data_IF_365096685735
#
_entry.id   IF_365096685735
#
_cell.length_a   1.000
_cell.length_b   1.000
_cell.length_c   1.000
_cell.angle_alpha   90.00
_cell.angle_beta   90.00
_cell.angle_gamma   90.00
#
_symmetry.space_group_name_H-M   'P 1'
#
loop_
_entity.id
_entity.type
_entity.pdbx_description
1 polymer ?
#
# COMPACT_ATOMS: atom_id res chain seq x y z
N UNK A 1 34.00 44.60 24.79
CA UNK A 1 33.69 44.82 23.81
C UNK A 1 32.14 44.06 23.44
N UNK A 2 31.76 44.78 24.37
CA UNK A 2 30.26 45.31 23.77
C UNK A 2 29.72 45.31 22.68
N UNK A 3 28.41 45.02 22.47
CA UNK A 3 27.53 44.65 21.22
C UNK A 3 26.99 45.90 20.66
N UNK A 4 26.12 45.69 19.63
CA UNK A 4 25.03 45.48 19.94
C UNK A 4 23.95 44.43 19.41
N UNK A 5 22.95 44.02 20.08
CA UNK A 5 21.92 43.60 20.22
C UNK A 5 20.97 44.61 19.82
N UNK A 6 20.16 43.89 18.42
CA UNK A 6 18.67 44.78 18.13
C UNK A 6 17.65 44.42 18.94
N UNK A 7 16.71 45.23 19.17
CA UNK A 7 15.74 44.59 19.76
C UNK A 7 14.19 44.61 19.13
N UNK A 8 13.22 43.55 20.13
CA UNK A 8 12.11 43.56 20.05
C UNK A 8 11.61 44.51 19.87
N UNK A 9 11.35 45.84 19.98
CA UNK A 9 10.28 46.83 19.87
C UNK A 9 10.41 48.07 19.01
N UNK A 10 11.08 48.11 17.88
CA UNK A 10 11.26 49.10 16.20
C UNK A 10 9.88 48.97 15.94
N UNK A 11 8.93 49.76 16.75
CA UNK A 11 7.31 50.39 15.78
C UNK A 11 7.81 51.22 15.41
N UNK A 12 7.04 51.41 14.20
CA UNK A 12 6.22 52.51 13.61
C UNK A 12 5.09 52.16 12.74
N UNK A 13 4.50 52.54 12.33
CA UNK A 13 3.01 53.38 12.85
C UNK A 13 2.39 53.49 11.57
N UNK A 14 0.96 52.50 11.94
CA UNK A 14 -0.11 52.75 11.15
C UNK A 14 -1.22 53.01 12.18
N UNK A 15 -1.49 54.07 12.72
CA UNK A 15 -3.17 54.78 12.94
C UNK A 15 -4.14 54.19 11.58
N UNK A 16 -5.25 53.30 12.36
CA UNK A 16 -6.44 53.78 11.82
C UNK A 16 -7.25 53.87 12.66
N UNK A 17 -8.31 55.25 12.49
CA UNK A 17 -9.08 55.43 13.41
C UNK A 17 -10.42 54.51 14.06
N UNK A 18 -10.80 54.12 15.69
CA UNK A 18 -11.64 54.28 15.93
C UNK A 18 -12.89 54.76 15.01
N UNK A 19 -13.68 54.06 14.57
CA UNK A 19 -15.28 54.53 14.41
C UNK A 19 -16.05 53.85 13.37
N UNK A 20 -17.17 52.89 13.27
CA UNK A 20 -17.91 52.84 12.93
C UNK A 20 -18.61 51.30 13.68
N UNK A 21 -19.33 51.19 15.02
CA UNK A 21 -20.47 50.93 15.32
C UNK A 21 -21.93 50.88 14.46
N UNK A 22 -21.80 49.97 13.54
CA UNK A 22 -22.99 50.19 13.24
C UNK A 22 -24.37 50.13 13.75
N UNK A 23 -25.14 51.03 13.86
CA UNK A 23 -26.13 51.09 14.83
C UNK A 23 -27.57 50.67 13.54
N UNK A 24 -27.87 49.65 13.76
CA UNK A 24 -29.44 49.25 13.35
C UNK A 24 -30.17 50.11 13.39
N UNK A 25 -31.09 50.59 12.62
CA UNK A 25 -32.56 51.36 12.35
C UNK A 25 -33.22 50.43 13.63
N UNK A 26 -33.40 50.99 14.97
CA UNK A 26 -34.87 50.83 15.48
C UNK A 26 -36.19 51.10 14.75
N UNK A 27 -36.64 50.45 14.15
CA UNK A 27 -38.09 50.74 13.46
C UNK A 27 -39.36 50.88 14.49
N UNK A 28 -39.76 52.40 14.61
CA UNK A 28 -40.67 52.51 15.28
C UNK A 28 -41.50 51.66 15.55
N UNK A 29 -42.66 51.82 16.52
CA UNK A 29 -43.44 51.16 17.09
C UNK A 29 -45.21 51.76 17.19
N UNK A 30 -45.20 52.32 16.32
CA UNK A 30 -46.31 53.74 16.27
C UNK A 30 -46.65 53.82 14.78
N UNK A 31 -47.89 52.50 14.13
CA UNK A 31 -48.98 52.63 13.46
C UNK A 31 -48.92 51.37 12.80
N UNK A 32 -50.05 50.51 13.69
CA UNK A 32 -50.89 49.85 13.52
C UNK A 32 -51.78 49.76 14.42
N UNK A 33 -52.93 50.41 14.59
CA UNK A 33 -53.87 50.48 15.35
C UNK A 33 -55.09 52.00 14.26
N UNK A 34 -55.67 51.05 13.31
CA UNK A 34 -57.14 51.48 12.74
C UNK A 34 -57.23 51.32 11.23
N UNK A 35 -58.29 50.18 11.15
CA UNK A 35 -59.25 49.66 10.37
C UNK A 35 -59.90 48.88 10.39
N UNK A 36 -61.11 48.90 10.75
CA UNK A 36 -62.05 47.57 10.45
C UNK A 36 -62.02 47.25 8.93
N UNK A 37 -62.14 45.85 8.99
CA UNK A 37 -63.52 45.44 8.37
C UNK A 37 -63.10 43.92 7.97
N UNK A 38 -64.17 43.21 8.71
CA UNK A 38 -64.74 41.46 8.30
C UNK A 38 -64.44 41.08 7.03
N UNK A 39 -64.04 40.34 6.42
CA UNK A 39 -64.50 39.14 6.01
C UNK A 39 -62.88 37.92 6.40
N UNK A 40 -63.56 36.76 6.05
CA UNK A 40 -62.73 35.42 5.54
C UNK A 40 -62.16 34.35 6.14
N UNK A 41 -63.00 33.63 7.20
CA UNK A 41 -62.43 32.37 7.80
C UNK A 41 -61.62 31.77 6.61
N UNK A 42 -60.16 31.86 6.37
CA UNK A 42 -59.48 30.77 5.33
C UNK A 42 -58.30 30.32 5.94
N UNK A 43 -58.98 29.27 6.61
CA UNK A 43 -58.20 27.59 6.73
C UNK A 43 -56.60 27.49 7.12
N UNK A 44 -56.35 28.07 8.46
CA UNK A 44 -55.01 28.21 8.55
C UNK A 44 -54.64 26.22 8.68
N UNK A 45 -54.14 25.93 7.40
CA UNK A 45 -53.44 24.90 7.34
C UNK A 45 -51.73 24.89 8.30
N UNK A 46 -51.54 24.28 8.92
CA UNK A 46 -50.30 23.92 9.62
C UNK A 46 -49.43 23.43 8.82
N UNK A 47 -48.38 24.48 8.20
CA UNK A 47 -47.19 24.10 7.86
C UNK A 47 -46.63 23.44 8.71
N UNK A 48 -46.64 21.37 8.31
CA UNK A 48 -45.44 20.36 9.21
C UNK A 48 -44.40 21.25 8.35
N UNK A 49 -43.19 21.15 9.27
CA UNK A 49 -41.99 21.69 8.54
C UNK A 49 -41.14 20.35 8.02
N UNK A 50 -41.13 20.70 7.08
CA UNK A 50 -40.52 19.63 5.77
C UNK A 50 -40.18 18.69 6.79
N UNK A 51 -40.27 17.44 6.82
CA UNK A 51 -39.29 16.15 7.25
C UNK A 51 -37.63 16.27 6.78
N UNK A 52 -36.98 16.43 7.39
CA UNK A 52 -35.61 16.84 6.96
C UNK A 52 -35.29 15.24 6.71
N UNK A 53 -34.88 15.26 5.14
CA UNK A 53 -34.24 13.40 5.04
C UNK A 53 -33.43 12.65 5.98
N UNK A 54 -33.75 11.82 6.45
CA UNK A 54 -32.94 10.93 7.50
C UNK A 54 -31.64 10.99 7.16
N UNK A 55 -30.95 11.03 6.35
CA UNK A 55 -29.47 11.07 5.84
C UNK A 55 -29.08 12.44 6.72
N UNK A 56 -29.54 13.81 7.04
CA UNK A 56 -29.00 14.76 7.57
C UNK A 56 -28.88 14.67 8.74
N UNK A 57 -29.59 13.83 9.20
CA UNK A 57 -29.49 13.62 10.85
C UNK A 57 -28.36 12.51 11.46
N UNK A 58 -28.33 11.71 10.60
CA UNK A 58 -28.12 10.54 10.46
C UNK A 58 -26.25 10.79 10.09
N UNK A 59 -25.65 12.20 9.40
CA UNK A 59 -24.85 12.89 9.77
C UNK A 59 -24.39 13.57 10.71
N UNK A 60 -24.80 13.73 11.53
CA UNK A 60 -24.50 14.96 13.36
C UNK A 60 -24.36 14.28 13.53
N UNK A 61 -24.76 12.55 14.47
CA UNK A 61 -24.53 12.19 15.30
C UNK A 61 -23.18 11.13 14.88
N UNK A 62 -22.68 11.11 13.19
CA UNK A 62 -21.91 10.60 12.98
C UNK A 62 -20.41 10.45 14.04
N UNK A 63 -19.73 9.33 14.13
CA UNK A 63 -18.78 9.38 14.88
C UNK A 63 -17.24 10.06 14.21
N UNK A 64 -16.83 10.53 15.01
CA UNK A 64 -15.50 11.51 13.99
C UNK A 64 -14.53 10.55 13.32
N UNK A 65 -14.90 9.46 13.64
CA UNK A 65 -13.37 8.12 12.62
C UNK A 65 -14.52 8.10 11.20
N UNK A 66 -15.88 7.82 11.53
CA UNK A 66 -16.67 7.84 10.24
C UNK A 66 -16.76 8.93 9.21
N UNK A 67 -17.07 10.23 9.89
CA UNK A 67 -16.18 11.17 9.29
C UNK A 67 -15.05 11.27 8.28
N UNK A 68 -13.85 11.28 9.26
CA UNK A 68 -12.84 10.94 8.67
C UNK A 68 -12.70 9.89 7.32
N UNK A 69 -12.84 8.76 7.87
CA UNK A 69 -13.13 7.04 6.65
C UNK A 69 -13.60 7.69 5.56
N UNK A 70 -15.00 8.25 5.77
CA UNK A 70 -15.77 8.88 4.00
C UNK A 70 -14.45 10.11 3.35
N UNK A 71 -14.30 10.82 3.84
CA UNK A 71 -13.20 12.23 3.44
C UNK A 71 -11.83 11.37 3.07
N UNK A 72 -11.62 9.95 3.06
CA UNK A 72 -10.43 9.38 3.21
C UNK A 72 -10.80 8.88 1.58
N UNK A 73 -11.69 7.73 1.93
CA UNK A 73 -12.68 7.33 0.73
C UNK A 73 -12.59 8.13 -0.61
N UNK A 74 -12.71 9.58 -0.56
CA UNK A 74 -13.48 10.36 -1.73
C UNK A 74 -11.52 10.67 -2.43
N UNK A 75 -10.23 10.47 -1.17
CA UNK A 75 -9.21 10.06 -2.40
C UNK A 75 -8.79 9.08 -3.02
N UNK A 76 -9.02 9.39 -4.47
CA UNK A 76 -8.10 7.72 -5.47
C UNK A 76 -7.18 7.65 -4.93
N UNK A 77 -6.09 8.14 -4.62
CA UNK A 77 -4.42 7.93 -4.17
C UNK A 77 -4.39 7.69 -2.89
N UNK A 78 -5.07 8.05 -2.16
CA UNK A 78 -5.01 7.59 -0.77
C UNK A 78 -5.44 6.12 -0.26
N UNK A 79 -6.82 5.55 -1.35
CA UNK A 79 -7.31 4.08 -1.76
C UNK A 79 -5.69 3.36 -2.04
N UNK A 80 -5.07 4.02 -3.11
CA UNK A 80 -4.46 3.13 -3.94
C UNK A 80 -3.04 3.25 -3.27
N UNK A 81 -2.38 4.56 -2.20
CA UNK A 81 -1.50 4.16 -1.37
C UNK A 81 -1.75 2.92 -0.05
N UNK A 82 -2.47 2.89 0.53
CA UNK A 82 -3.13 2.01 1.80
C UNK A 82 -3.24 0.51 1.22
N UNK A 83 -3.52 0.38 -0.41
CA UNK A 83 -3.95 -0.99 -0.55
C UNK A 83 -2.23 -1.67 -0.86
N UNK A 84 -1.53 -0.48 -1.29
CA UNK A 84 -0.04 -1.11 -1.78
C UNK A 84 0.59 -1.47 -0.22
N UNK A 85 0.62 -0.40 0.54
CA UNK A 85 1.14 -0.75 2.16
C UNK A 85 0.61 -2.03 2.52
N UNK A 86 -0.97 -2.17 2.77
CA UNK A 86 -1.59 -3.04 2.85
C UNK A 86 -0.95 -4.30 2.29
N UNK A 87 -0.81 -4.69 0.62
CA UNK A 87 -0.30 -5.75 0.48
C UNK A 87 1.21 -6.42 0.86
N UNK A 88 2.21 -5.20 1.01
CA UNK A 88 3.56 -5.62 1.51
C UNK A 88 3.49 -6.01 2.80
N UNK A 89 2.37 -5.29 3.97
CA UNK A 89 2.65 -6.17 5.03
C UNK A 89 1.63 -7.52 5.48
N UNK A 90 0.97 -7.92 4.64
CA UNK A 90 0.44 -9.31 3.78
C UNK A 90 1.61 -9.92 3.83
N UNK A 91 2.47 -9.83 2.85
CA UNK A 91 3.82 -10.51 2.23
C UNK A 91 4.76 -10.32 3.73
N UNK A 92 4.81 -9.39 4.46
CA UNK A 92 5.57 -9.35 5.85
C UNK A 92 5.03 -10.47 6.66
N UNK A 93 4.19 -10.36 6.60
CA UNK A 93 3.53 -11.69 7.86
C UNK A 93 3.47 -12.96 7.08
N UNK A 94 3.31 -12.71 5.71
CA UNK A 94 3.39 -14.07 5.71
C UNK A 94 4.75 -14.50 5.09
N UNK A 95 5.79 -13.98 4.98
CA UNK A 95 6.98 -14.04 4.84
C UNK A 95 7.46 -15.90 4.30
N UNK A 96 7.74 -16.12 5.71
CA UNK A 96 7.91 -17.92 5.60
C UNK A 96 7.06 -18.29 4.21
N UNK A 97 6.04 -18.49 3.98
CA UNK A 97 4.95 -18.47 2.82
C UNK A 97 5.41 -18.04 1.34
N UNK A 98 5.33 -17.19 1.77
CA UNK A 98 6.03 -16.32 0.31
C UNK A 98 7.72 -16.88 -0.06
N UNK A 99 8.28 -16.77 0.60
CA UNK A 99 9.40 -17.87 0.64
C UNK A 99 9.49 -18.11 -0.50
N UNK A 100 11.08 -18.40 -1.16
CA UNK A 100 10.89 -19.85 -1.92
C UNK A 100 12.00 -21.04 -1.29
N UNK A 101 12.82 -20.78 -0.40
CA UNK A 101 13.79 -21.39 0.73
C UNK A 101 13.54 -20.69 1.74
N UNK A 102 14.25 -21.62 2.61
CA UNK A 102 15.09 -20.65 3.90
C UNK A 102 15.69 -19.60 3.90
N UNK A 103 15.81 -18.50 4.24
CA UNK A 103 16.80 -17.53 3.54
C UNK A 103 18.27 -17.84 4.43
N UNK A 104 18.84 -18.67 5.80
CA UNK A 104 19.55 -19.04 5.77
C UNK A 104 20.44 -20.07 5.15
N UNK A 105 19.39 -20.71 4.42
CA UNK A 105 20.15 -21.96 3.75
C UNK A 105 21.52 -21.84 2.97
N UNK A 106 22.07 -22.21 3.26
CA UNK A 106 23.38 -21.83 2.60
C UNK A 106 24.02 -22.75 1.02
N UNK A 107 24.44 -22.84 0.48
CA UNK A 107 24.60 -23.49 -0.87
C UNK A 107 25.64 -23.11 -1.60
N UNK A 108 27.00 -23.47 -1.39
CA UNK A 108 28.37 -23.74 -2.06
C UNK A 108 28.32 -23.57 -3.50
N UNK A 109 27.05 -24.48 -4.11
CA UNK A 109 27.29 -25.17 -5.43
C UNK A 109 26.55 -23.74 -6.21
N UNK A 110 25.44 -22.85 -5.63
CA UNK A 110 24.97 -22.25 -6.47
C UNK A 110 25.17 -20.58 -5.98
N UNK A 111 26.43 -19.91 -6.08
CA UNK A 111 27.27 -19.15 -5.92
C UNK A 111 27.12 -17.83 -6.85
N UNK A 112 26.67 -17.07 -6.39
CA UNK A 112 26.45 -15.38 -7.37
C UNK A 112 25.77 -16.01 -8.57
N UNK A 113 24.61 -16.36 -8.73
CA UNK A 113 23.40 -17.15 -9.74
C UNK A 113 22.98 -15.75 -9.91
N UNK A 114 22.53 -15.29 -11.38
CA UNK A 114 21.99 -14.66 -12.07
C UNK A 114 20.42 -14.62 -11.34
N UNK A 115 19.87 -13.62 -11.64
CA UNK A 115 18.06 -13.46 -11.29
C UNK A 115 17.81 -14.34 -12.55
N UNK A 116 16.83 -15.40 -11.92
CA UNK A 116 15.78 -16.27 -12.98
C UNK A 116 14.43 -15.90 -13.46
N UNK A 117 14.47 -15.02 -14.51
CA UNK A 117 13.07 -14.65 -14.59
C UNK A 117 12.40 -15.68 -15.06
N UNK A 118 10.97 -16.00 -14.39
CA UNK A 118 9.85 -16.93 -15.01
C UNK A 118 9.52 -16.22 -16.57
N UNK A 119 9.32 -17.38 -17.81
CA UNK A 119 9.33 -17.13 -19.04
C UNK A 119 7.83 -18.12 -19.24
N UNK A 120 7.40 -17.35 -20.34
CA UNK A 120 6.26 -18.16 -20.93
C UNK A 120 6.71 -18.86 -22.53
N UNK A 121 7.65 -18.32 -23.04
CA UNK A 121 7.76 -18.58 -23.94
C UNK A 121 9.17 -19.27 -24.63
N UNK A 122 9.29 -20.55 -24.98
CA UNK A 122 10.31 -21.08 -25.09
C UNK A 122 11.94 -20.39 -26.21
N UNK A 123 12.37 -20.99 -26.43
CA UNK A 123 13.79 -20.87 -27.25
C UNK A 123 13.31 -21.17 -28.54
N UNK A 124 12.48 -22.05 -28.80
CA UNK A 124 11.85 -22.18 -30.51
C UNK A 124 10.88 -21.63 -30.61
N UNK A 125 10.37 -20.56 -29.68
CA UNK A 125 9.22 -19.95 -29.69
C UNK A 125 7.68 -20.64 -29.70
N UNK A 126 7.58 -21.60 -28.76
CA UNK A 126 6.43 -22.28 -28.36
C UNK A 126 5.91 -21.60 -27.20
N UNK A 127 4.24 -21.04 -27.12
CA UNK A 127 4.42 -20.67 -25.77
C UNK A 127 3.81 -22.05 -24.84
N UNK A 128 3.76 -21.87 -23.47
CA UNK A 128 3.54 -22.72 -22.22
C UNK A 128 2.66 -22.06 -21.62
N UNK A 129 1.46 -22.19 -20.83
CA UNK A 129 0.37 -21.97 -20.32
C UNK A 129 1.32 -21.65 -18.73
N UNK A 130 2.16 -22.49 -18.70
CA UNK A 130 2.94 -22.27 -17.07
C UNK A 130 4.20 -21.81 -17.49
N UNK A 131 4.38 -20.43 -16.74
CA UNK A 131 5.80 -19.92 -16.58
C UNK A 131 6.87 -20.92 -15.65
N UNK A 132 8.25 -21.10 -16.77
CA UNK A 132 9.24 -22.05 -16.39
C UNK A 132 10.13 -21.15 -16.42
N UNK A 133 11.49 -21.54 -15.87
CA UNK A 133 13.04 -21.40 -15.74
C UNK A 133 13.92 -22.21 -15.94
N UNK A 134 14.80 -21.70 -17.26
CA UNK A 134 15.46 -23.08 -18.03
C UNK A 134 17.00 -23.12 -16.49
N UNK A 135 17.62 -24.41 -16.87
CA UNK A 135 18.65 -24.85 -16.39
C UNK A 135 19.55 -24.12 -16.11
N UNK A 136 20.67 -23.98 -15.05
CA UNK A 136 22.11 -23.52 -15.24
C UNK A 136 23.12 -24.29 -14.96
N UNK A 137 23.73 -24.10 -16.35
CA UNK A 137 25.21 -24.90 -16.49
C UNK A 137 26.27 -23.72 -15.81
N UNK A 138 27.39 -24.53 -14.77
CA UNK A 138 28.27 -23.54 -14.46
C UNK A 138 29.33 -23.63 -15.32
N UNK A 139 29.41 -22.71 -16.61
CA UNK A 139 30.71 -22.60 -17.01
C UNK A 139 32.26 -21.80 -16.78
N UNK A 140 33.34 -22.37 -17.39
CA UNK A 140 34.50 -21.09 -17.19
C UNK A 140 34.50 -20.38 -18.25
N UNK A 141 35.03 -19.51 -17.78
CA UNK A 141 35.47 -18.61 -18.86
C UNK A 141 36.56 -18.58 -19.07
N UNK A 142 37.16 -18.96 -20.91
CA UNK A 142 38.34 -19.69 -21.24
C UNK A 142 39.58 -18.59 -20.54
N UNK A 143 39.44 -17.16 -20.76
CA UNK A 143 40.67 -16.50 -20.79
C UNK A 143 40.81 -16.05 -18.90
N UNK A 144 39.80 -15.78 -18.48
CA UNK A 144 39.67 -15.64 -17.25
C UNK A 144 39.13 -16.45 -16.17
N UNK A 145 39.00 -17.52 -16.62
CA UNK A 145 38.57 -18.91 -16.24
C UNK A 145 37.84 -18.57 -14.53
N UNK A 146 37.25 -17.76 -14.49
CA UNK A 146 35.84 -17.02 -13.55
C UNK A 146 34.84 -18.16 -13.83
N UNK A 147 34.61 -18.27 -12.79
CA UNK A 147 33.22 -19.18 -13.43
C UNK A 147 31.55 -18.08 -13.74
N UNK A 148 31.13 -18.68 -14.69
CA UNK A 148 30.05 -17.75 -15.28
C UNK A 148 28.80 -19.09 -15.63
N UNK A 149 27.93 -18.32 -15.19
CA UNK A 149 26.34 -19.09 -15.10
C UNK A 149 26.11 -19.10 -16.59
N UNK A 150 25.80 -20.19 -17.33
CA UNK A 150 25.24 -20.41 -19.01
C UNK A 150 23.95 -20.99 -18.54
N UNK A 151 22.70 -20.17 -19.51
CA UNK A 151 21.49 -20.90 -19.61
C UNK A 151 21.67 -22.52 -20.67
N UNK A 152 21.13 -23.42 -19.76
CA UNK A 152 21.03 -24.98 -20.61
C UNK A 152 19.34 -24.90 -21.04
N UNK A 153 18.94 -24.19 -22.60
CA UNK A 153 17.88 -24.82 -22.80
C UNK A 153 17.36 -25.66 -22.95
N UNK A 154 18.02 -26.51 -22.50
CA UNK A 154 17.70 -28.57 -22.92
C UNK A 154 16.55 -28.87 -21.71
N UNK A 155 16.84 -28.48 -20.42
CA UNK A 155 16.36 -28.63 -19.39
C UNK A 155 15.87 -27.53 -19.30
N UNK A 156 14.02 -27.60 -18.70
CA UNK A 156 12.68 -26.65 -18.23
C UNK A 156 12.28 -27.26 -17.27
N UNK A 157 12.50 -25.83 -16.49
CA UNK A 157 11.58 -26.56 -14.96
C UNK A 157 10.28 -25.65 -14.67
N UNK A 158 9.27 -26.12 -14.99
CA UNK A 158 7.84 -25.69 -14.68
C UNK A 158 7.79 -24.76 -13.17
N UNK A 159 7.30 -23.94 -13.05
CA UNK A 159 7.28 -23.23 -11.35
C UNK A 159 5.37 -23.60 -11.42
N UNK A 160 5.89 -24.02 -9.65
CA UNK A 160 4.13 -24.87 -9.27
C UNK A 160 4.16 -23.33 -8.07
N UNK A 161 2.87 -23.43 -8.12
CA UNK A 161 2.49 -22.83 -6.98
C UNK A 161 2.22 -23.86 -5.99
N UNK A 162 1.94 -23.48 -4.40
CA UNK A 162 1.72 -23.80 -3.34
C UNK A 162 2.47 -25.45 -3.30
N UNK A 163 3.71 -25.18 -3.34
CA UNK A 163 4.80 -26.56 -3.48
C UNK A 163 5.18 -26.98 -2.65
N UNK A 164 5.02 -27.90 -1.83
CA UNK A 164 6.12 -28.52 -0.59
C UNK A 164 7.05 -28.53 -0.97
N UNK A 165 7.94 -27.96 0.04
CA UNK A 165 9.92 -27.23 0.09
C UNK A 165 10.52 -27.45 1.89
N UNK A 166 11.14 -26.87 1.90
CA UNK A 166 12.04 -26.74 3.07
C UNK A 166 10.82 -26.75 4.62
N UNK A 167 10.57 -26.98 5.61
CA UNK A 167 9.79 -27.08 6.59
C UNK A 167 10.42 -25.55 7.30
N UNK A 168 9.56 -24.88 7.61
CA UNK A 168 9.57 -23.78 8.36
C UNK A 168 8.63 -23.90 9.65
N UNK A 169 9.01 -22.66 10.05
CA UNK A 169 7.94 -22.34 11.23
C UNK A 169 7.50 -20.83 10.78
N UNK A 170 5.96 -20.78 11.08
CA UNK A 170 5.17 -19.72 10.55
C UNK A 170 4.77 -19.34 12.15
N UNK A 171 5.33 -17.36 12.38
CA UNK A 171 5.30 -16.89 13.31
C UNK A 171 6.29 -17.50 14.42
N UNK A 172 7.27 -18.49 14.38
CA UNK A 172 7.61 -19.25 14.80
C UNK A 172 7.04 -20.18 16.07
N UNK A 173 5.90 -20.74 15.55
CA UNK A 173 4.77 -21.53 16.38
C UNK A 173 3.96 -22.53 15.60
N UNK A 174 3.93 -22.18 13.89
CA UNK A 174 2.96 -22.92 13.07
C UNK A 174 3.94 -23.26 12.31
N UNK A 175 4.06 -25.11 12.31
CA UNK A 175 4.88 -25.76 11.47
C UNK A 175 4.28 -25.83 10.36
N UNK A 176 4.75 -25.84 8.92
CA UNK A 176 4.20 -25.79 7.98
C UNK A 176 5.43 -26.36 6.81
N UNK A 177 5.33 -26.79 5.24
CA UNK A 177 6.01 -27.08 4.75
C UNK A 177 5.66 -26.72 2.94
N UNK A 178 4.22 -25.65 2.74
CA UNK A 178 3.96 -25.58 1.93
C UNK A 178 4.69 -23.59 1.24
N UNK A 179 5.30 -23.49 0.29
CA UNK A 179 5.62 -22.51 -0.29
C UNK A 179 5.05 -22.06 -1.80
N UNK A 180 4.83 -20.64 -1.73
CA UNK A 180 3.48 -20.13 -2.79
C UNK A 180 4.47 -20.59 -4.04
N UNK A 181 5.72 -20.50 -4.22
CA UNK A 181 6.24 -20.36 -5.54
C UNK A 181 7.20 -21.81 -5.51
N UNK A 182 7.57 -22.74 -5.85
CA UNK A 182 9.20 -23.45 -6.40
C UNK A 182 8.57 -24.76 -7.64
N UNK A 183 9.79 -25.23 -7.12
CA UNK A 183 9.52 -26.37 -9.14
C UNK A 183 8.99 -27.52 -8.47
N UNK A 184 8.89 -27.91 -9.45
CA UNK A 184 8.45 -29.79 -9.32
C UNK A 184 9.28 -30.64 -8.20
N UNK A 185 8.60 -31.76 -7.38
CA UNK A 185 9.19 -32.27 -6.15
C UNK A 185 10.18 -33.31 -6.91
N UNK A 186 10.47 -33.82 -8.30
CA UNK A 186 10.84 -34.24 -8.93
C UNK A 186 12.56 -33.56 -9.49
N UNK A 187 12.09 -33.09 -9.17
CA UNK A 187 13.73 -31.82 -9.40
C UNK A 187 14.76 -31.25 -7.86
N UNK A 188 15.18 -32.29 -8.22
CA UNK A 188 16.25 -32.23 -6.83
C UNK A 188 17.60 -31.18 -7.33
N UNK A 189 17.99 -31.85 -8.52
CA UNK A 189 19.40 -30.96 -9.14
C UNK A 189 19.52 -29.18 -9.38
N UNK A 190 18.10 -28.75 -9.18
CA UNK A 190 17.88 -27.03 -8.95
C UNK A 190 17.12 -26.69 -7.92
N UNK A 191 17.62 -25.34 -7.49
CA UNK A 191 16.77 -24.50 -6.73
C UNK A 191 16.21 -23.17 -7.83
N UNK A 192 15.16 -23.00 -7.29
CA UNK A 192 14.73 -21.38 -8.35
C UNK A 192 14.98 -20.37 -7.43
N UNK A 193 15.87 -19.63 -8.03
CA UNK A 193 16.64 -18.07 -7.88
C UNK A 193 15.89 -17.14 -8.21
N UNK A 194 14.55 -16.21 -8.00
CA UNK A 194 14.10 -15.52 -8.91
C UNK A 194 14.80 -13.92 -8.85
N UNK A 195 15.57 -13.55 -8.08
CA UNK A 195 16.35 -12.56 -7.83
C UNK A 195 17.90 -12.70 -7.80
N UNK A 196 18.04 -14.32 -7.96
CA UNK A 196 19.55 -15.05 -7.98
C UNK A 196 20.20 -15.29 -6.59
N UNK A 197 21.52 -15.56 -6.69
CA UNK A 197 21.86 -15.64 -5.00
C UNK A 197 23.04 -14.97 -4.82
N UNK A 198 23.46 -14.52 -3.11
CA UNK A 198 24.66 -14.17 -3.22
C UNK A 198 25.93 -15.29 -3.09
N UNK A 199 26.96 -14.69 -2.76
CA UNK A 199 28.82 -14.73 -2.70
C UNK A 199 28.70 -16.20 -1.77
N UNK A 200 27.53 -16.53 -0.71
CA UNK A 200 27.16 -17.57 -0.17
C UNK A 200 26.33 -18.76 -1.08
N UNK A 201 25.51 -18.58 -1.89
CA UNK A 201 24.69 -19.16 -2.60
C UNK A 201 23.03 -18.97 -1.56
N UNK A 202 23.04 -18.20 -0.90
CA UNK A 202 21.31 -18.26 -0.54
C UNK A 202 20.87 -17.48 -1.00
N UNK A 203 19.23 -17.87 -1.46
CA UNK A 203 18.31 -17.10 -2.03
C UNK A 203 18.28 -15.68 -2.17
N UNK A 204 18.51 -14.81 -2.71
CA UNK A 204 18.17 -13.07 -2.23
C UNK A 204 16.55 -13.04 -2.41
N UNK A 205 15.91 -13.62 -3.15
CA UNK A 205 14.32 -13.29 -3.09
C UNK A 205 13.78 -13.47 -1.09
N UNK A 206 13.67 -14.73 -1.15
CA UNK A 206 13.77 -15.17 0.50
C UNK A 206 14.14 -13.97 1.70
N UNK A 207 15.75 -14.09 1.13
CA UNK A 207 15.88 -12.70 2.44
C UNK A 207 15.63 -11.10 1.96
N UNK A 208 14.98 -10.91 0.98
CA UNK A 208 14.61 -9.65 0.62
C UNK A 208 12.99 -9.76 1.50
N UNK A 209 12.30 -10.58 1.16
CA UNK A 209 10.78 -11.73 1.71
C UNK A 209 11.24 -11.42 2.81
N UNK A 210 11.83 -12.25 4.03
CA UNK A 210 12.11 -11.86 5.05
C UNK A 210 12.33 -11.08 5.77
N UNK A 211 13.36 -10.15 5.06
CA UNK A 211 13.76 -8.88 5.54
C UNK A 211 12.60 -7.56 5.60
N UNK A 212 11.39 -8.19 5.37
CA UNK A 212 10.13 -7.56 5.57
C UNK A 212 9.79 -7.39 6.53
N UNK A 213 9.81 -8.61 7.09
CA UNK A 213 9.05 -9.00 9.06
C UNK A 213 9.93 -8.27 9.93
#
# INVERSE_FOLDING_TARGET
MAGPTYPLWMIADARLPLSSVVTLPRKSLDEVELHMSTEGVGSARTAQPPAKSSSEEQIYVASQWRLMWWRFKQHKLALVSTFIVLFFYIIAIFAEFVSVTNPEDFSALYKNVPPQLPRFIDAEGNLHLRPFVYGLVLDRDPVTLRPRYKLDTSKMYPIYFFVRGAPYKMWGFISADRHLFGLSRDVTDMKLFLFGSDRLGRDMYSRVVYGAR
#
